data_IF_300651928221
#
_entry.id   IF_300651928221
#
_cell.length_a   1.000
_cell.length_b   1.000
_cell.length_c   1.000
_cell.angle_alpha   90.00
_cell.angle_beta   90.00
_cell.angle_gamma   90.00
#
_symmetry.space_group_name_H-M   'P 1'
#
loop_
_entity.id
_entity.type
_entity.pdbx_description
1 polymer ?
#
# COMPACT_ATOMS: atom_id res chain seq x y z
N UNK A 1 -30.62 -7.52 15.97
CA UNK A 1 -30.15 -9.00 16.00
C UNK A 1 -28.63 -9.05 15.19
N UNK A 2 -28.15 -9.40 15.66
CA UNK A 2 -26.38 -9.38 15.18
C UNK A 2 -26.51 -10.55 13.90
N UNK A 3 -25.95 -9.79 12.48
CA UNK A 3 -25.68 -10.65 12.17
C UNK A 3 -24.83 -12.01 12.21
N UNK A 4 -24.89 -12.82 11.43
CA UNK A 4 -24.32 -14.10 11.34
C UNK A 4 -23.01 -13.89 10.21
N UNK A 5 -23.86 -12.92 9.31
CA UNK A 5 -23.10 -13.02 7.74
C UNK A 5 -21.63 -11.69 8.09
N UNK A 6 -20.83 -11.71 7.52
CA UNK A 6 -19.42 -10.83 7.31
C UNK A 6 -18.91 -10.57 5.77
N UNK A 7 -19.70 -9.32 5.02
CA UNK A 7 -19.08 -9.28 3.89
C UNK A 7 -17.57 -8.78 3.99
N UNK A 8 -17.01 -9.39 2.77
CA UNK A 8 -15.15 -9.26 2.76
C UNK A 8 -14.73 -8.36 1.88
N UNK A 9 -14.79 -7.47 0.84
CA UNK A 9 -14.10 -7.02 -0.13
C UNK A 9 -12.42 -7.56 -0.18
N UNK A 10 -12.11 -7.96 -0.99
CA UNK A 10 -10.75 -8.02 -1.72
C UNK A 10 -9.81 -7.44 -2.49
N UNK A 11 -10.13 -6.16 -2.00
CA UNK A 11 -9.13 -4.86 -2.77
C UNK A 11 -8.08 -5.68 -3.80
N UNK A 12 -7.87 -5.91 -4.89
CA UNK A 12 -6.45 -6.14 -5.48
C UNK A 12 -6.56 -5.17 -6.72
N UNK A 13 -5.67 -4.21 -6.31
CA UNK A 13 -5.39 -2.33 -6.56
C UNK A 13 -3.95 -2.50 -7.05
N UNK A 14 -3.29 -2.01 -7.88
CA UNK A 14 -2.04 -1.15 -8.09
C UNK A 14 -1.66 0.09 -7.21
N UNK A 15 -0.56 -0.15 -6.83
CA UNK A 15 -0.15 1.13 -5.97
C UNK A 15 0.16 2.22 -7.20
N UNK A 16 0.48 3.59 -6.64
CA UNK A 16 1.22 4.64 -7.24
C UNK A 16 2.57 3.91 -6.68
N UNK A 17 3.64 3.64 -7.19
CA UNK A 17 4.83 3.24 -7.26
C UNK A 17 5.66 4.10 -5.72
N UNK A 18 6.25 3.47 -4.74
CA UNK A 18 7.38 4.51 -4.14
C UNK A 18 6.12 5.87 -3.94
N UNK A 19 5.35 6.33 -3.86
CA UNK A 19 4.61 7.26 -4.21
C UNK A 19 3.16 7.09 -2.83
N UNK A 20 4.01 7.05 -1.34
CA UNK A 20 2.70 6.88 -0.48
C UNK A 20 1.28 7.44 -0.45
N UNK A 21 1.40 9.23 -0.53
CA UNK A 21 0.47 9.74 -0.40
C UNK A 21 -0.71 9.93 -1.44
N UNK A 22 -0.25 9.06 -2.75
CA UNK A 22 -0.80 8.99 -4.33
C UNK A 22 -1.77 7.82 -3.85
N UNK A 23 -0.81 7.07 -3.71
CA UNK A 23 -1.32 5.09 -3.03
C UNK A 23 -2.38 5.48 -2.11
N UNK A 24 -2.11 6.24 -1.16
CA UNK A 24 -3.34 6.64 0.28
C UNK A 24 -4.41 6.94 -0.21
N UNK A 25 -4.20 8.03 -1.52
CA UNK A 25 -5.67 8.62 -1.99
C UNK A 25 -7.04 7.59 -2.84
N UNK A 26 -5.42 6.37 -3.83
CA UNK A 26 -6.14 5.53 -4.24
C UNK A 26 -7.20 4.35 -3.07
N UNK A 27 -6.15 4.17 -1.96
CA UNK A 27 -6.74 3.08 -0.80
C UNK A 27 -8.26 3.78 -0.55
N UNK A 28 -8.17 5.03 0.02
CA UNK A 28 -9.15 5.60 0.41
C UNK A 28 -10.82 5.37 -0.77
N UNK A 29 -10.58 6.11 -1.71
CA UNK A 29 -11.47 5.62 -3.19
C UNK A 29 -11.56 4.23 -2.93
N UNK A 30 -10.75 3.27 -3.16
CA UNK A 30 -11.16 1.78 -3.15
C UNK A 30 -12.15 1.49 -1.20
N UNK A 31 -11.98 1.93 -0.12
CA UNK A 31 -12.67 1.83 0.93
C UNK A 31 -14.17 2.05 1.15
N UNK A 32 -13.86 3.81 0.01
CA UNK A 32 -15.27 3.84 -0.27
C UNK A 32 -16.41 3.27 -0.49
N UNK A 33 -15.70 3.06 -1.77
CA UNK A 33 -16.37 1.92 -3.13
C UNK A 33 -17.01 0.86 -2.13
N UNK A 34 -16.06 -0.14 -1.80
CA UNK A 34 -16.13 -0.85 -0.33
C UNK A 34 -17.53 -0.85 0.17
N UNK A 35 -17.71 -0.04 0.88
CA UNK A 35 -18.73 0.44 1.96
C UNK A 35 -19.61 0.80 1.03
N UNK A 36 -19.90 1.38 0.08
CA UNK A 36 -20.83 1.39 -1.01
C UNK A 36 -22.01 0.34 -0.81
N UNK A 37 -20.73 -0.75 -1.24
CA UNK A 37 -21.19 -1.78 -1.73
C UNK A 37 -21.48 -3.20 -0.60
N UNK A 38 -21.64 -2.44 0.45
CA UNK A 38 -21.70 -3.36 1.67
C UNK A 38 -20.77 -4.04 2.35
N UNK A 39 -19.47 -3.70 1.97
CA UNK A 39 -18.69 -4.68 2.15
C UNK A 39 -18.36 -4.19 4.28
N UNK A 40 -17.88 -4.94 4.93
CA UNK A 40 -18.18 -4.90 5.95
C UNK A 40 -16.57 -4.86 6.63
N UNK A 41 -15.36 -5.47 5.59
CA UNK A 41 -14.21 -5.35 6.08
C UNK A 41 -13.63 -5.30 4.60
N UNK A 42 -12.55 -4.29 4.35
CA UNK A 42 -12.01 -4.41 3.29
C UNK A 42 -10.68 -5.06 3.36
N UNK A 43 -10.10 -6.01 2.35
CA UNK A 43 -8.39 -6.29 2.40
C UNK A 43 -7.88 -5.86 1.49
N UNK A 44 -6.25 -5.54 1.49
CA UNK A 44 -5.47 -4.61 0.23
C UNK A 44 -4.55 -5.77 0.39
N UNK A 45 -3.99 -5.24 -0.77
CA UNK A 45 -2.49 -6.46 -0.68
C UNK A 45 -0.78 -5.95 0.16
N UNK A 46 -0.48 -7.14 0.21
CA UNK A 46 1.02 -6.40 1.08
C UNK A 46 1.43 -5.29 0.27
N UNK A 47 2.37 -4.58 1.42
CA UNK A 47 3.30 -3.69 1.53
C UNK A 47 2.51 -2.38 0.10
N UNK A 48 1.38 -2.64 0.15
CA UNK A 48 0.28 -1.38 -0.61
C UNK A 48 1.07 -0.22 -1.09
N UNK A 49 1.27 0.67 0.31
CA UNK A 49 1.02 1.71 0.26
C UNK A 49 2.59 2.81 -0.26
N UNK A 50 3.68 1.95 0.36
CA UNK A 50 4.74 2.04 -0.53
C UNK A 50 5.43 1.44 -1.67
N UNK A 51 4.48 0.38 -1.98
CA UNK A 51 4.32 -0.44 -2.85
C UNK A 51 5.54 -1.76 -2.95
N UNK A 52 5.24 -3.13 -3.58
CA UNK A 52 6.24 -4.50 -3.25
C UNK A 52 7.36 -3.87 -3.88
N UNK A 53 8.68 -4.13 -3.19
CA UNK A 53 9.41 -3.57 -3.79
C UNK A 53 10.09 -4.56 -4.83
N UNK A 54 9.54 -4.76 -5.53
CA UNK A 54 10.15 -5.30 -7.34
C UNK A 54 11.28 -4.79 -7.98
N UNK A 55 11.73 -3.65 -7.83
CA UNK A 55 12.89 -2.99 -7.85
C UNK A 55 14.08 -3.79 -7.38
N UNK A 56 14.03 -4.21 -6.33
CA UNK A 56 15.15 -5.30 -5.70
C UNK A 56 15.72 -6.30 -7.09
N UNK A 57 14.58 -7.02 -7.78
CA UNK A 57 14.66 -8.18 -9.02
C UNK A 57 15.15 -7.44 -9.96
N UNK A 58 14.24 -5.99 -10.21
CA UNK A 58 14.66 -5.39 -11.68
C UNK A 58 16.00 -4.79 -11.67
N UNK A 59 16.57 -4.62 -10.82
CA UNK A 59 17.79 -3.75 -11.24
C UNK A 59 19.08 -4.89 -11.04
N UNK A 60 19.79 -3.81 -9.85
CA UNK A 60 20.88 -4.81 -9.30
C UNK A 60 20.86 -5.03 -8.02
N UNK A 61 19.58 -5.87 -8.00
CA UNK A 61 19.33 -6.51 -6.62
C UNK A 61 20.82 -7.48 -5.85
N UNK A 62 21.14 -7.95 -7.01
CA UNK A 62 22.36 -9.03 -6.69
C UNK A 62 23.55 -8.47 -7.00
N UNK A 63 23.81 -7.05 -6.62
CA UNK A 63 25.12 -6.98 -6.92
C UNK A 63 25.26 -5.97 -5.13
N UNK A 64 26.37 -6.11 -5.32
CA UNK A 64 27.33 -5.64 -3.54
C UNK A 64 27.36 -4.17 -3.82
N UNK A 65 26.91 -2.88 -3.31
CA UNK A 65 27.39 -1.37 -3.25
C UNK A 65 26.38 -1.06 -4.05
N UNK A 66 25.53 -1.33 -4.73
CA UNK A 66 24.69 -1.03 -6.33
C UNK A 66 24.35 0.44 -5.79
N UNK A 67 24.82 1.73 -6.90
CA UNK A 67 24.49 2.65 -6.11
C UNK A 67 22.68 3.10 -6.32
N UNK A 68 22.42 2.23 -7.37
CA UNK A 68 21.15 2.35 -7.83
C UNK A 68 19.81 1.75 -6.64
N UNK A 69 20.31 0.42 -6.17
CA UNK A 69 19.70 -0.19 -5.12
C UNK A 69 19.66 0.91 -4.27
N UNK A 70 21.12 1.22 -3.43
CA UNK A 70 20.65 2.48 -2.15
C UNK A 70 19.91 3.42 -2.34
N UNK A 71 20.08 4.11 -3.45
CA UNK A 71 18.97 5.33 -4.03
C UNK A 71 17.45 4.56 -4.13
N UNK A 72 17.12 3.82 -4.59
CA UNK A 72 16.02 3.18 -4.80
C UNK A 72 15.23 3.20 -3.07
N UNK A 73 16.29 1.93 -2.47
CA UNK A 73 16.26 1.24 -1.05
C UNK A 73 15.54 3.06 -0.20
N UNK A 74 16.43 4.34 -0.47
CA UNK A 74 16.22 5.03 0.39
C UNK A 74 14.52 6.07 0.23
N UNK A 75 14.34 6.17 -1.22
CA UNK A 75 13.21 6.39 -1.62
C UNK A 75 12.40 5.62 -1.13
N UNK A 76 12.20 4.34 -0.85
CA UNK A 76 11.25 3.42 -0.25
C UNK A 76 10.72 3.55 0.75
N UNK A 77 12.19 3.68 1.64
CA UNK A 77 11.65 4.06 3.32
C UNK A 77 11.28 5.25 3.63
N UNK A 78 11.58 6.28 2.73
CA UNK A 78 10.69 7.59 2.69
C UNK A 78 9.16 7.95 2.40
N UNK A 79 8.79 6.60 2.05
CA UNK A 79 7.71 6.55 1.41
C UNK A 79 7.04 5.30 2.58
N UNK A 80 7.47 4.93 3.59
CA UNK A 80 7.50 3.94 4.36
C UNK A 80 6.00 4.41 5.46
N UNK A 81 5.47 4.15 5.91
CA UNK A 81 3.84 4.80 6.52
C UNK A 81 5.10 4.69 8.03
N UNK A 82 4.63 6.19 8.88
CA UNK A 82 5.20 6.99 10.02
C UNK A 82 3.52 7.07 10.53
N UNK A 83 2.85 6.07 11.71
CA UNK A 83 1.49 5.97 12.03
C UNK A 83 1.95 7.60 13.29
N UNK A 84 2.78 8.12 13.66
CA UNK A 84 2.97 8.88 14.57
C UNK A 84 2.89 10.65 14.21
N UNK A 85 3.05 10.30 12.26
CA UNK A 85 2.46 11.31 11.72
C UNK A 85 1.72 11.33 11.10
N UNK A 86 0.84 10.57 11.53
CA UNK A 86 -0.80 10.71 11.09
C UNK A 86 -1.25 9.90 9.33
N UNK A 87 0.05 9.45 8.66
CA UNK A 87 0.05 8.67 7.38
C UNK A 87 -0.99 7.55 7.05
N UNK A 88 -1.90 7.21 8.18
CA UNK A 88 -2.79 6.42 8.22
C UNK A 88 -4.46 6.82 8.23
N UNK A 89 -4.12 8.67 8.60
CA UNK A 89 -5.09 8.99 9.09
C UNK A 89 -6.87 9.32 8.05
N UNK A 90 -6.16 9.38 6.92
CA UNK A 90 -7.12 9.66 5.68
C UNK A 90 -8.21 8.40 5.27
N UNK A 91 -7.45 7.08 6.25
CA UNK A 91 -8.46 5.92 5.48
C UNK A 91 -8.88 5.52 7.15
#
# INVERSE_FOLDING_TARGET
MASTRLTIALAQVAPAWLDRAATTDKVSTWIDRAADEGADLVCFGEALLPGYPFWVERTDGARFESALQKRLYAHYAEQAVVIERGDLEPL
#
